data_IF_622399677119
#
_entry.id   IF_622399677119
#
_cell.length_a   1.000
_cell.length_b   1.000
_cell.length_c   1.000
_cell.angle_alpha   90.00
_cell.angle_beta   90.00
_cell.angle_gamma   90.00
#
_symmetry.space_group_name_H-M   'P 1'
#
loop_
_entity.id
_entity.type
_entity.pdbx_description
1 polymer ?
#
# COMPACT_ATOMS: atom_id res chain seq x y z
N UNK A 1 17.11 1.29 -4.48
CA UNK A 1 16.89 1.25 -6.21
C UNK A 1 15.38 0.60 -5.97
N UNK A 2 14.63 1.30 -6.41
CA UNK A 2 12.93 0.54 -6.24
C UNK A 2 12.99 -0.72 -6.98
N UNK A 3 11.72 -1.92 -6.25
CA UNK A 3 11.86 -2.93 -6.51
C UNK A 3 10.95 -2.64 -7.62
N UNK A 4 10.47 -3.50 -8.79
CA UNK A 4 9.48 -3.87 -9.32
C UNK A 4 7.79 -3.61 -8.81
N UNK A 5 8.20 -3.64 -7.85
CA UNK A 5 6.97 -3.64 -6.62
C UNK A 5 6.88 -2.75 -5.88
N UNK A 6 7.89 -1.67 -6.47
CA UNK A 6 7.65 0.10 -6.11
C UNK A 6 6.75 0.33 -7.25
N UNK A 7 7.41 1.73 -7.38
CA UNK A 7 6.75 2.84 -8.72
C UNK A 7 6.56 2.31 -10.13
N UNK A 8 7.31 0.96 -9.87
CA UNK A 8 7.05 0.40 -11.77
C UNK A 8 5.90 0.21 -12.12
N UNK A 9 5.28 -0.88 -11.33
CA UNK A 9 3.81 -1.70 -11.22
C UNK A 9 2.76 -0.40 -10.81
N UNK A 10 2.74 0.30 -9.68
CA UNK A 10 1.98 1.12 -9.79
C UNK A 10 1.88 2.41 -10.91
N UNK A 11 2.64 2.87 -11.47
CA UNK A 11 2.63 3.95 -11.96
C UNK A 11 1.92 2.82 -13.75
N UNK A 12 2.62 1.65 -14.03
CA UNK A 12 2.32 1.48 -15.39
C UNK A 12 0.71 0.36 -14.87
N UNK A 13 0.13 0.13 -13.65
CA UNK A 13 -1.23 -0.57 -13.90
C UNK A 13 -1.82 -0.10 -13.02
N UNK A 14 -1.56 0.59 -11.64
CA UNK A 14 -2.60 0.58 -10.55
C UNK A 14 -2.65 2.36 -10.22
N UNK A 15 -1.75 3.54 -10.92
CA UNK A 15 -1.96 4.83 -9.85
C UNK A 15 -3.27 5.22 -10.55
N UNK A 16 -4.15 5.44 -11.20
CA UNK A 16 -5.09 6.03 -11.78
C UNK A 16 -6.54 5.01 -11.57
N UNK A 17 -6.51 3.66 -11.35
CA UNK A 17 -7.46 2.40 -11.02
C UNK A 17 -7.74 1.68 -10.04
N UNK A 18 -6.64 2.22 -8.87
CA UNK A 18 -6.26 1.25 -7.85
C UNK A 18 -7.67 1.59 -6.28
N UNK A 19 -8.38 2.45 -7.05
CA UNK A 19 -9.77 2.46 -5.86
C UNK A 19 -10.73 2.59 -7.00
N UNK A 20 -10.36 2.15 -8.28
CA UNK A 20 -11.85 2.36 -9.11
C UNK A 20 -12.43 0.67 -8.51
N UNK A 21 -11.67 -0.25 -8.72
CA UNK A 21 -12.51 -1.72 -7.90
C UNK A 21 -12.55 -2.33 -6.29
N UNK A 22 -12.42 -1.24 -5.70
CA UNK A 22 -12.73 -1.63 -4.20
C UNK A 22 -13.94 -1.34 -4.15
N UNK A 23 -15.16 -2.88 -4.16
CA UNK A 23 -16.32 -2.80 -3.82
C UNK A 23 -17.13 -2.69 -4.76
N UNK A 24 -16.55 -2.57 -6.23
CA UNK A 24 -17.34 -2.55 -7.88
C UNK A 24 -16.31 -3.36 -8.43
N UNK A 25 -17.36 -3.83 -9.34
CA UNK A 25 -17.38 -4.55 -10.49
C UNK A 25 -18.08 -3.60 -11.57
N UNK A 26 -17.66 -2.89 -12.21
CA UNK A 26 -18.79 -2.34 -13.35
C UNK A 26 -18.89 -3.59 -14.15
N UNK A 27 -20.10 -4.01 -14.32
CA UNK A 27 -21.28 -4.65 -15.01
C UNK A 27 -22.21 -3.39 -16.29
N UNK A 28 -21.30 -3.21 -17.25
CA UNK A 28 -21.95 -3.11 -18.42
C UNK A 28 -22.97 -4.32 -18.49
N UNK A 29 -24.09 -4.31 -18.18
CA UNK A 29 -25.30 -4.83 -18.73
C UNK A 29 -25.57 -5.99 -17.93
N UNK A 30 -26.17 -5.75 -16.84
CA UNK A 30 -27.07 -6.61 -16.18
C UNK A 30 -26.67 -8.08 -15.30
N UNK A 31 -27.34 -7.80 -13.81
CA UNK A 31 -27.08 -8.77 -13.04
C UNK A 31 -25.63 -9.59 -12.92
N UNK A 32 -24.48 -9.20 -12.23
CA UNK A 32 -23.55 -10.16 -11.66
C UNK A 32 -22.85 -9.77 -10.24
N UNK A 33 -23.12 -10.69 -9.37
CA UNK A 33 -22.68 -10.59 -7.85
C UNK A 33 -21.28 -9.79 -7.85
N UNK A 34 -21.09 -8.58 -7.22
CA UNK A 34 -19.93 -8.05 -7.37
C UNK A 34 -19.21 -8.84 -6.11
N UNK A 35 -18.11 -9.81 -5.96
CA UNK A 35 -17.49 -10.14 -5.27
C UNK A 35 -15.80 -8.92 -4.96
N UNK A 36 -16.35 -8.48 -3.64
CA UNK A 36 -15.24 -6.90 -3.40
C UNK A 36 -14.30 -7.53 -2.52
N UNK A 37 -14.04 -8.95 -1.98
CA UNK A 37 -13.56 -9.45 -1.54
C UNK A 37 -11.50 -9.20 -2.11
N UNK A 38 -10.80 -9.27 -0.34
CA UNK A 38 -9.15 -9.13 -1.28
C UNK A 38 -9.57 -10.68 -1.84
N UNK A 39 -9.62 -11.81 -1.52
CA UNK A 39 -9.63 -12.79 -2.12
C UNK A 39 -10.33 -12.67 -3.72
N UNK A 40 -10.84 -12.27 -4.36
CA UNK A 40 -11.24 -11.75 -5.22
C UNK A 40 -10.34 -11.03 -6.02
N UNK A 41 -9.58 -10.16 -5.66
CA UNK A 41 -8.81 -9.36 -6.04
C UNK A 41 -7.69 -9.70 -6.63
N UNK A 42 -7.16 -10.75 -5.77
CA UNK A 42 -5.70 -11.87 -5.93
C UNK A 42 -6.29 -12.64 -7.29
N UNK A 43 -7.28 -12.97 -7.18
CA UNK A 43 -7.80 -14.03 -7.75
C UNK A 43 -8.15 -13.69 -9.67
N UNK A 44 -8.28 -12.17 -9.66
CA UNK A 44 -8.40 -11.30 -10.75
C UNK A 44 -7.10 -11.60 -12.09
N UNK A 45 -7.56 -11.93 -12.92
CA UNK A 45 -6.92 -11.83 -14.47
C UNK A 45 -6.86 -10.34 -15.02
N UNK A 46 -7.34 -9.34 -13.95
CA UNK A 46 -7.35 -8.13 -14.95
C UNK A 46 -5.86 -7.49 -14.59
N UNK A 47 -5.57 -6.69 -15.45
CA UNK A 47 -4.47 -5.89 -15.67
C UNK A 47 -4.30 -5.00 -14.33
N UNK A 48 -5.09 -4.29 -14.24
CA UNK A 48 -5.38 -3.07 -12.96
C UNK A 48 -4.44 -4.00 -11.79
N UNK A 49 -4.00 -3.09 -10.88
CA UNK A 49 -2.96 -3.62 -9.85
C UNK A 49 -3.43 -3.23 -8.38
N UNK A 50 -4.24 -3.04 -7.86
CA UNK A 50 -5.16 -3.02 -6.54
C UNK A 50 -5.05 -4.20 -5.73
N UNK A 51 -4.65 -5.50 -5.94
CA UNK A 51 -3.96 -6.14 -5.36
C UNK A 51 -2.63 -6.33 -4.65
N UNK A 52 -1.68 -5.35 -5.79
CA UNK A 52 -0.48 -4.59 -4.96
C UNK A 52 -0.73 -3.55 -3.93
N UNK A 53 -1.76 -2.85 -3.82
CA UNK A 53 -1.78 -1.79 -2.85
C UNK A 53 -2.31 -2.61 -1.73
N UNK A 54 -3.29 -3.30 -1.52
CA UNK A 54 -3.25 -4.04 -0.68
C UNK A 54 -2.46 -4.77 0.00
N UNK A 55 -1.85 -5.43 -0.47
CA UNK A 55 0.10 -6.01 -0.49
C UNK A 55 0.90 -5.45 0.37
N UNK A 56 1.25 -3.98 0.00
CA UNK A 56 1.89 -2.87 0.56
C UNK A 56 1.12 -2.30 1.96
N UNK A 57 -0.51 -2.10 1.89
CA UNK A 57 -1.15 -1.57 3.26
C UNK A 57 -1.10 -2.24 4.33
N UNK A 58 -0.85 -3.42 3.91
CA UNK A 58 -0.76 -4.54 5.07
C UNK A 58 -0.51 -4.70 6.30
N UNK A 59 0.88 -3.30 6.38
CA UNK A 59 1.55 -3.56 7.31
C UNK A 59 1.14 -2.40 8.30
N UNK A 60 0.30 -1.36 8.03
CA UNK A 60 -0.13 -0.34 8.63
C UNK A 60 -1.86 -0.06 9.14
N UNK A 61 -2.50 -0.43 7.77
CA UNK A 61 -3.88 -0.50 7.93
C UNK A 61 -5.03 -2.25 8.10
N UNK A 62 -5.91 -1.60 8.94
CA UNK A 62 -6.80 -2.84 8.63
C UNK A 62 -7.53 -3.11 7.72
N UNK A 63 -7.24 -4.46 7.28
CA UNK A 63 -7.52 -5.12 5.87
C UNK A 63 -8.89 -6.48 6.16
N UNK A 64 -10.21 -6.32 5.34
CA UNK A 64 -11.10 -7.13 5.69
C UNK A 64 -10.66 -8.27 4.80
N UNK A 65 -10.99 -9.74 5.13
CA UNK A 65 -10.85 -10.70 4.64
C UNK A 65 -9.22 -11.15 4.73
N UNK A 66 -8.80 -12.00 3.87
CA UNK A 66 -7.30 -12.39 3.55
C UNK A 66 -6.73 -11.89 3.05
N UNK A 67 -5.71 -11.25 2.63
CA UNK A 67 -4.46 -10.98 2.08
C UNK A 67 -3.53 -11.55 1.45
N UNK A 68 -2.99 -11.35 0.11
CA UNK A 68 -1.93 -11.83 -0.42
C UNK A 68 -2.13 -13.12 -1.12
N UNK A 69 -1.18 -13.81 -2.36
CA UNK A 69 -1.17 -14.81 -2.67
C UNK A 69 -1.56 -15.98 -1.97
N UNK A 70 -2.53 -16.88 -1.87
CA UNK A 70 -2.42 -18.46 -1.91
C UNK A 70 -0.82 -19.54 -2.50
N UNK A 71 0.13 -19.64 -1.93
CA UNK A 71 0.91 -20.58 -1.89
C UNK A 71 0.86 -21.59 -1.26
N UNK A 72 1.35 -22.84 -1.95
CA UNK A 72 1.10 -24.20 -1.74
C UNK A 72 2.91 -24.15 -0.89
N UNK A 73 3.06 -24.38 0.34
CA UNK A 73 3.94 -24.61 1.27
C UNK A 73 4.19 -25.87 1.09
N UNK A 74 5.51 -26.25 0.53
CA UNK A 74 5.53 -27.59 0.62
C UNK A 74 6.07 -28.49 2.08
N UNK A 75 5.70 -29.32 1.85
CA UNK A 75 5.94 -30.16 3.36
C UNK A 75 6.57 -30.36 4.12
N UNK A 76 8.08 -30.30 3.45
CA UNK A 76 8.95 -29.76 4.48
C UNK A 76 9.14 -28.40 5.00
N UNK A 77 8.99 -27.58 4.41
CA UNK A 77 9.04 -26.25 5.37
C UNK A 77 7.65 -26.17 6.02
N UNK A 78 6.40 -26.66 5.39
CA UNK A 78 5.29 -26.93 6.69
C UNK A 78 5.76 -27.75 8.26
N UNK A 79 6.31 -28.89 7.70
CA UNK A 79 7.12 -29.42 8.72
C UNK A 79 7.97 -28.75 9.61
N UNK A 80 8.88 -28.50 9.19
CA UNK A 80 9.73 -27.20 9.71
C UNK A 80 9.22 -25.94 10.81
N UNK A 81 8.17 -25.80 10.06
CA UNK A 81 7.53 -24.18 11.02
C UNK A 81 6.63 -25.55 11.72
N UNK A 82 6.25 -26.04 11.71
CA UNK A 82 5.35 -26.83 12.46
C UNK A 82 5.88 -26.93 14.46
N UNK A 83 7.13 -27.61 13.79
CA UNK A 83 8.13 -28.30 14.95
C UNK A 83 8.61 -26.70 15.83
N UNK A 84 8.89 -25.94 14.79
CA UNK A 84 9.32 -24.06 15.34
C UNK A 84 8.18 -23.45 16.54
N UNK A 85 6.83 -23.91 16.11
CA UNK A 85 5.09 -23.54 16.56
C UNK A 85 5.11 -24.72 17.65
N UNK A 86 5.79 -26.07 18.01
CA UNK A 86 5.26 -26.65 18.85
C UNK A 86 3.67 -27.35 18.27
N UNK A 87 3.71 -27.74 17.31
CA UNK A 87 2.47 -28.24 16.19
C UNK A 87 2.52 -29.64 15.97
N UNK A 88 1.82 -30.40 15.76
CA UNK A 88 1.98 -31.62 15.13
C UNK A 88 2.47 -31.26 13.73
N UNK A 89 3.17 -31.58 12.56
CA UNK A 89 3.25 -31.64 11.63
C UNK A 89 1.45 -32.45 10.15
N UNK A 90 1.49 -31.26 9.31
CA UNK A 90 0.50 -31.57 8.17
C UNK A 90 1.01 -32.52 7.68
N UNK A 91 -0.17 -33.09 7.50
CA UNK A 91 0.19 -34.64 6.92
C UNK A 91 0.40 -34.31 5.28
N UNK A 92 -0.30 -33.16 4.41
CA UNK A 92 -0.57 -33.01 3.31
C UNK A 92 0.26 -31.37 2.98
N UNK A 93 0.34 -30.96 1.61
CA UNK A 93 0.46 -29.31 1.50
C UNK A 93 -0.32 -28.61 2.12
N UNK A 94 0.02 -27.55 2.29
CA UNK A 94 -0.88 -26.40 3.21
C UNK A 94 -1.06 -25.57 2.52
N UNK A 95 -2.01 -25.32 1.98
CA UNK A 95 -2.18 -23.66 1.19
C UNK A 95 -1.91 -22.72 3.05
N UNK A 96 -1.39 -21.50 2.05
CA UNK A 96 -1.08 -20.83 3.00
C UNK A 96 -0.88 -19.13 2.29
N UNK A 97 -2.33 -18.14 3.05
CA UNK A 97 -2.30 -17.23 2.21
C UNK A 97 -0.66 -16.15 3.01
N UNK A 98 0.15 -15.52 1.93
CA UNK A 98 1.60 -15.13 2.57
C UNK A 98 1.02 -13.30 2.66
N UNK A 99 1.32 -12.94 3.75
CA UNK A 99 1.13 -11.42 3.56
C UNK A 99 2.21 -11.30 4.92
N UNK A 100 3.53 -10.97 5.18
CA UNK A 100 4.17 -10.51 6.20
C UNK A 100 3.80 -9.44 6.73
N UNK A 101 3.48 -8.21 5.74
CA UNK A 101 2.74 -6.79 6.70
C UNK A 101 1.75 -7.56 7.40
N UNK A 102 1.03 -8.04 6.92
CA UNK A 102 -0.42 -8.32 8.14
C UNK A 102 0.02 -9.22 9.17
N UNK A 103 1.35 -10.19 9.20
CA UNK A 103 1.22 -10.99 10.31
C UNK A 103 2.19 -10.64 11.22
N UNK A 104 2.63 -8.90 10.92
CA UNK A 104 3.56 -8.29 11.88
C UNK A 104 2.26 -7.04 12.59
N UNK A 105 0.89 -6.67 11.39
CA UNK A 105 0.02 -6.21 11.97
C UNK A 105 -0.70 -6.46 12.74
N UNK A 106 -0.87 -8.02 13.15
CA UNK A 106 -1.47 -8.56 13.90
C UNK A 106 -1.24 -8.86 15.17
N UNK A 107 0.12 -8.52 15.54
CA UNK A 107 0.60 -8.15 16.51
C UNK A 107 0.37 -6.47 17.17
N UNK A 108 -0.12 -5.52 16.50
CA UNK A 108 -0.24 -4.24 16.50
C UNK A 108 -1.15 -4.01 18.32
N UNK A 109 -0.40 -3.14 18.74
CA UNK A 109 -0.78 -3.24 20.25
C UNK A 109 -1.42 -1.63 20.33
N UNK A 110 -2.87 -2.04 20.25
CA UNK A 110 -3.30 0.00 20.33
C UNK A 110 -2.85 0.61 21.97
N UNK A 111 -2.36 2.37 21.81
CA UNK A 111 -2.15 3.27 22.46
C UNK A 111 -0.68 2.79 22.68
N UNK A 112 0.31 1.94 21.60
CA UNK A 112 1.63 1.63 21.68
C UNK A 112 2.09 2.59 20.87
N UNK A 113 2.40 3.35 19.95
CA UNK A 113 2.84 4.10 18.84
C UNK A 113 4.34 3.73 18.74
N UNK A 114 5.13 3.95 19.91
CA UNK A 114 6.32 3.68 19.68
C UNK A 114 6.84 1.95 19.19
N UNK A 115 6.21 1.33 19.61
CA UNK A 115 6.28 -0.61 19.61
C UNK A 115 5.91 -0.59 17.63
N UNK A 116 4.64 -0.09 17.57
CA UNK A 116 4.04 0.08 17.00
C UNK A 116 4.34 0.55 15.80
N UNK A 117 5.01 1.56 15.60
CA UNK A 117 5.98 2.17 15.07
C UNK A 117 7.37 1.10 14.60
N UNK A 118 8.07 0.70 15.08
CA UNK A 118 9.23 -0.44 15.40
C UNK A 118 9.22 -1.67 14.77
N UNK A 119 7.26 -2.17 15.00
CA UNK A 119 6.69 -3.08 14.40
C UNK A 119 7.14 -2.79 12.94
N UNK A 120 5.72 -2.10 12.58
CA UNK A 120 5.94 -1.26 11.38
C UNK A 120 6.99 -1.33 10.60
N UNK A 121 8.55 -0.29 10.89
CA UNK A 121 9.74 -0.52 10.32
C UNK A 121 10.14 -1.87 9.95
N UNK A 122 10.25 -2.79 10.89
CA UNK A 122 10.66 -4.61 11.10
C UNK A 122 9.81 -5.29 9.61
N UNK A 123 8.64 -4.71 9.46
CA UNK A 123 7.97 -5.43 9.24
C UNK A 123 8.17 -4.81 7.29
N UNK A 124 8.28 -3.59 7.13
CA UNK A 124 8.59 -2.78 5.68
C UNK A 124 9.71 -3.09 5.24
N UNK A 125 10.99 -3.38 6.35
CA UNK A 125 11.84 -3.79 5.76
C UNK A 125 12.17 -4.89 5.48
N UNK A 126 11.52 -6.25 6.11
CA UNK A 126 11.49 -7.27 5.92
C UNK A 126 10.77 -7.35 4.46
N UNK A 127 9.64 -7.03 3.96
CA UNK A 127 8.62 -6.80 3.06
C UNK A 127 9.50 -6.17 1.60
N UNK A 128 10.33 -5.14 1.84
CA UNK A 128 11.30 -4.47 0.77
C UNK A 128 12.30 -5.43 0.44
N UNK A 129 12.70 -6.42 1.43
CA UNK A 129 13.97 -7.35 1.05
C UNK A 129 13.37 -8.62 0.57
N UNK A 130 12.03 -9.11 0.28
CA UNK A 130 11.05 -9.77 -0.13
C UNK A 130 10.62 -9.95 -1.47
N UNK A 131 10.42 -8.39 -1.74
CA UNK A 131 10.15 -8.13 -2.92
C UNK A 131 11.78 -7.83 -3.63
N UNK A 132 12.53 -6.89 -3.29
CA UNK A 132 14.22 -7.28 -4.10
C UNK A 132 14.53 -8.32 -4.26
N UNK A 133 13.97 -9.59 -3.81
CA UNK A 133 14.29 -11.14 -3.63
C UNK A 133 13.21 -11.59 -4.90
N UNK A 134 12.43 -10.95 -4.54
CA UNK A 134 11.34 -11.69 -5.79
C UNK A 134 11.73 -11.07 -7.25
N UNK A 135 12.01 -9.73 -7.12
CA UNK A 135 12.27 -9.09 -8.94
C UNK A 135 13.70 -10.07 -9.33
N UNK A 136 14.66 -10.91 -8.48
CA UNK A 136 15.77 -11.57 -9.75
C UNK A 136 14.85 -12.89 -9.60
N UNK A 137 14.11 -13.28 -8.64
CA UNK A 137 13.05 -14.60 -9.28
C UNK A 137 12.51 -14.17 -10.91
N UNK A 138 11.49 -13.32 -10.55
CA UNK A 138 10.69 -12.60 -11.95
C UNK A 138 12.22 -12.30 -12.87
N UNK A 139 12.97 -11.65 -12.66
CA UNK A 139 13.99 -11.12 -14.31
C UNK A 139 14.47 -12.48 -14.45
N UNK A 140 14.55 -13.97 -13.66
CA UNK A 140 15.13 -14.84 -14.51
C UNK A 140 14.55 -15.75 -14.31
N UNK A 141 12.76 -16.31 -14.41
CA UNK A 141 12.09 -16.61 -14.40
C UNK A 141 10.76 -16.82 -15.41
N UNK A 142 10.96 -15.11 -15.42
CA UNK A 142 10.03 -14.28 -16.47
C UNK A 142 8.26 -14.35 -15.94
N UNK A 143 8.00 -14.98 -14.87
CA UNK A 143 6.99 -14.88 -13.70
C UNK A 143 6.96 -14.15 -12.52
N UNK A 144 5.79 -13.46 -12.20
CA UNK A 144 5.56 -13.33 -10.85
C UNK A 144 4.59 -14.00 -9.71
N UNK A 145 5.50 -14.33 -9.04
CA UNK A 145 4.36 -15.94 -8.10
C UNK A 145 3.54 -14.93 -6.91
N UNK A 146 3.55 -13.42 -7.00
CA UNK A 146 2.86 -12.98 -6.40
C UNK A 146 1.92 -12.78 -6.95
N UNK A 147 1.30 -12.45 -8.04
CA UNK A 147 0.13 -12.21 -8.88
C UNK A 147 0.45 -13.48 -9.98
N UNK A 148 -0.10 -14.57 -9.65
CA UNK A 148 0.24 -15.39 -11.30
C UNK A 148 -0.77 -15.87 -11.69
N UNK A 149 -2.12 -15.18 -11.42
CA UNK A 149 -3.08 -14.86 -12.48
C UNK A 149 -3.01 -13.89 -13.03
N UNK A 150 -2.21 -12.94 -13.44
CA UNK A 150 -2.45 -11.68 -14.34
C UNK A 150 -1.83 -12.44 -15.94
N UNK A 151 -1.83 -11.40 -16.64
CA UNK A 151 -2.28 -11.58 -18.11
C UNK A 151 -0.74 -11.33 -18.34
N UNK A 152 -0.61 -12.72 -19.63
CA UNK A 152 1.09 -12.47 -19.71
C UNK A 152 1.87 -11.40 -19.74
N UNK A 153 1.26 -10.70 -20.56
CA UNK A 153 1.53 -9.27 -20.92
C UNK A 153 2.19 -8.19 -19.65
N UNK A 154 1.54 -8.59 -18.66
CA UNK A 154 1.45 -8.25 -17.05
C UNK A 154 2.83 -8.72 -16.67
N UNK A 155 2.93 -10.22 -16.76
CA UNK A 155 4.11 -10.77 -16.34
C UNK A 155 6.06 -10.84 -17.24
N UNK A 156 5.28 -10.43 -18.98
CA UNK A 156 6.19 -9.88 -19.98
C UNK A 156 6.60 -8.36 -19.30
N UNK A 157 5.84 -7.63 -19.13
CA UNK A 157 6.17 -6.33 -18.62
C UNK A 157 7.00 -6.42 -17.39
N UNK A 158 6.93 -7.14 -16.47
CA UNK A 158 7.40 -7.51 -15.01
C UNK A 158 8.65 -7.95 -15.61
N UNK A 159 8.96 -8.67 -15.64
CA UNK A 159 10.32 -9.27 -16.61
C UNK A 159 11.22 -8.30 -16.92
N UNK A 160 10.80 -8.09 -18.03
CA UNK A 160 11.43 -6.68 -18.88
C UNK A 160 12.20 -6.02 -17.67
N UNK A 161 11.33 -5.09 -16.74
CA UNK A 161 11.56 -4.53 -15.80
C UNK A 161 12.85 -4.63 -15.25
N UNK A 162 12.54 -6.07 -14.52
CA UNK A 162 13.29 -6.68 -13.33
C UNK A 162 14.56 -6.78 -14.05
N UNK A 163 14.60 -7.51 -15.32
CA UNK A 163 16.02 -7.52 -15.79
C UNK A 163 16.51 -6.16 -15.95
N UNK A 164 16.34 -4.89 -16.69
CA UNK A 164 16.95 -3.60 -16.37
C UNK A 164 17.13 -3.48 -15.15
N UNK A 165 15.96 -3.62 -13.88
CA UNK A 165 16.53 -3.29 -12.82
C UNK A 165 17.49 -4.23 -12.39
N UNK A 166 17.87 -4.84 -12.28
CA UNK A 166 19.41 -5.81 -12.13
C UNK A 166 20.24 -5.62 -12.79
N UNK A 167 20.08 -4.95 -14.04
CA UNK A 167 21.41 -4.85 -14.74
C UNK A 167 21.89 -3.49 -13.87
N UNK A 168 21.24 -2.31 -14.12
CA UNK A 168 21.04 -1.33 -13.65
C UNK A 168 22.00 -1.26 -11.98
N UNK A 169 21.53 -2.34 -11.02
CA UNK A 169 21.95 -2.51 -9.47
C UNK A 169 23.16 -3.09 -9.79
N UNK A 170 23.54 -4.37 -10.62
CA UNK A 170 24.70 -4.62 -10.73
C UNK A 170 25.54 -3.63 -11.37
N UNK A 171 25.75 -2.85 -12.19
CA UNK A 171 26.39 -1.61 -12.95
C UNK A 171 26.69 -0.79 -11.52
N UNK A 172 26.09 -0.26 -11.24
CA UNK A 172 25.71 0.79 -9.87
C UNK A 172 26.91 0.06 -8.81
N UNK A 173 26.47 -0.89 -8.23
CA UNK A 173 27.10 -2.03 -7.59
C UNK A 173 29.20 -2.09 -8.48
N UNK A 174 29.21 -2.11 -9.43
CA UNK A 174 30.25 -2.29 -9.84
C UNK A 174 31.19 -0.87 -10.25
N UNK A 175 30.59 -0.19 -10.18
CA UNK A 175 31.13 1.50 -10.40
C UNK A 175 31.02 1.98 -8.69
N UNK A 176 30.03 1.46 -7.92
CA UNK A 176 30.32 2.72 -6.56
C UNK A 176 30.97 1.51 -5.19
N UNK A 177 30.74 0.35 -5.57
CA UNK A 177 30.98 -1.28 -4.66
C UNK A 177 29.36 -0.94 -3.93
N UNK A 178 29.72 -1.48 -2.50
CA UNK A 178 28.90 -1.28 -1.48
C UNK A 178 28.53 -0.33 -0.78
N UNK A 179 29.45 1.04 -0.92
CA UNK A 179 28.77 2.44 -0.69
C UNK A 179 27.10 2.79 -1.22
N UNK A 180 27.53 2.79 -2.77
CA UNK A 180 26.62 3.72 -3.42
C UNK A 180 25.28 2.37 -3.22
N UNK A 181 25.83 1.26 -3.31
CA UNK A 181 24.56 0.15 -2.99
C UNK A 181 23.89 0.59 -1.72
N UNK A 182 24.53 0.70 -0.73
CA UNK A 182 23.73 1.06 0.69
C UNK A 182 23.32 2.81 0.88
N UNK A 183 23.60 3.70 0.05
CA UNK A 183 23.43 4.87 0.23
C UNK A 183 21.88 4.69 -0.77
N UNK A 184 22.06 4.30 -2.29
CA UNK A 184 20.75 4.42 -2.82
C UNK A 184 19.80 3.01 -2.23
N UNK A 185 20.01 1.84 -1.17
CA UNK A 185 19.08 1.25 -0.48
C UNK A 185 18.34 1.78 0.65
N UNK A 186 19.19 2.57 1.45
CA UNK A 186 18.69 3.59 2.63
C UNK A 186 18.09 4.51 2.19
N UNK A 187 18.22 5.63 1.35
CA UNK A 187 17.12 6.69 0.13
C UNK A 187 16.00 6.14 -0.18
N UNK A 188 15.74 4.39 -0.48
CA UNK A 188 14.81 3.82 -0.96
C UNK A 188 13.97 3.72 0.37
N UNK A 189 14.74 3.23 1.41
CA UNK A 189 13.91 2.94 2.34
C UNK A 189 13.48 4.07 3.61
N UNK A 190 14.16 4.79 4.20
CA UNK A 190 14.17 5.68 5.43
C UNK A 190 12.93 6.60 5.48
N UNK A 191 12.97 7.35 4.06
CA UNK A 191 11.96 8.37 3.63
C UNK A 191 10.61 7.71 4.08
N UNK A 192 10.20 6.01 4.15
CA UNK A 192 8.73 5.59 4.69
C UNK A 192 9.04 5.08 6.02
N UNK A 193 9.65 5.72 6.54
CA UNK A 193 10.11 5.22 7.94
C UNK A 193 10.12 6.00 8.71
N UNK A 194 9.33 5.81 10.18
CA UNK A 194 9.59 6.76 10.95
C UNK A 194 10.96 6.77 11.53
N UNK A 195 11.55 8.05 12.05
CA UNK A 195 10.83 9.31 12.39
C UNK A 195 10.54 9.95 11.20
N UNK A 196 11.02 9.92 9.97
CA UNK A 196 11.22 10.77 8.40
C UNK A 196 9.97 11.29 8.89
N UNK A 197 9.48 12.75 8.53
CA UNK A 197 8.43 13.19 8.67
C UNK A 197 8.02 12.72 7.31
N UNK A 198 8.01 12.39 6.27
CA UNK A 198 7.38 12.19 4.98
C UNK A 198 7.05 10.68 5.25
N UNK A 199 7.10 9.86 6.29
CA UNK A 199 6.43 8.90 6.42
C UNK A 199 4.76 8.96 7.17
N UNK A 200 4.46 9.99 6.98
CA UNK A 200 3.12 10.76 7.92
C UNK A 200 2.24 10.15 6.56
N UNK A 201 2.54 10.92 5.29
CA UNK A 201 1.80 10.83 3.74
C UNK A 201 1.69 9.28 3.88
N UNK A 202 2.69 9.02 3.79
CA UNK A 202 2.72 7.54 3.63
C UNK A 202 1.94 6.49 4.42
N UNK A 203 1.98 6.82 5.76
CA UNK A 203 0.98 5.87 6.78
C UNK A 203 -0.70 6.20 6.48
N UNK A 204 -0.91 7.42 6.50
CA UNK A 204 -2.18 7.83 6.25
C UNK A 204 -2.54 7.67 5.20
N UNK A 205 -1.82 8.03 3.75
CA UNK A 205 -2.83 8.46 2.55
C UNK A 205 -3.59 7.77 2.13
N UNK A 206 -3.68 6.01 2.72
CA UNK A 206 -5.21 5.30 2.16
C UNK A 206 -6.36 5.13 3.24
N UNK A 207 -6.08 6.24 4.77
CA UNK A 207 -6.69 5.47 5.66
C UNK A 207 -8.07 6.51 5.40
N UNK A 208 -8.73 5.48 5.80
CA UNK A 208 -10.87 6.12 6.19
C UNK A 208 -10.89 5.36 7.41
N UNK A 209 -11.24 6.79 8.03
CA UNK A 209 -11.64 6.83 9.78
C UNK A 209 -12.97 6.18 9.59
N UNK A 210 -13.52 5.64 10.22
CA UNK A 210 -14.80 5.38 11.34
C UNK A 210 -15.49 6.96 11.38
N UNK A 211 -15.42 7.45 10.88
CA UNK A 211 -16.49 9.01 12.29
C UNK A 211 -17.43 8.55 12.64
N UNK A 212 -17.55 8.45 13.83
CA UNK A 212 -19.08 8.71 14.88
C UNK A 212 -19.80 9.49 14.26
N UNK A 213 -20.88 9.19 13.80
CA UNK A 213 -21.80 9.82 14.21
C UNK A 213 -22.15 10.92 12.97
N UNK A 214 -21.33 10.49 11.73
CA UNK A 214 -21.39 11.60 10.30
C UNK A 214 -21.87 10.84 9.18
N UNK A 215 -23.18 11.05 9.35
CA UNK A 215 -23.94 9.97 7.62
C UNK A 215 -23.44 10.34 6.38
N UNK A 216 -22.36 11.04 6.33
CA UNK A 216 -21.76 11.37 5.10
C UNK A 216 -20.43 10.36 4.97
N UNK A 217 -21.15 9.87 3.47
CA UNK A 217 -19.93 8.52 3.01
C UNK A 217 -18.39 8.79 3.05
N UNK A 218 -17.93 7.05 3.26
CA UNK A 218 -16.18 7.38 3.51
C UNK A 218 -15.73 7.62 2.11
N UNK A 219 -14.35 8.17 2.86
CA UNK A 219 -13.63 8.54 2.55
C UNK A 219 -12.37 7.92 1.97
N UNK A 220 -11.93 7.09 0.69
CA UNK A 220 -11.19 5.98 0.26
C UNK A 220 -9.14 6.29 0.26
N UNK A 221 -9.64 7.89 0.62
CA UNK A 221 -7.74 8.32 0.98
C UNK A 221 -7.57 9.51 1.00
N UNK A 222 -6.80 9.62 1.76
CA UNK A 222 -6.49 10.91 2.60
C UNK A 222 -5.51 12.48 2.21
N UNK A 223 -5.56 13.11 2.77
CA UNK A 223 -4.00 13.97 2.65
C UNK A 223 -3.90 14.82 4.17
N UNK A 224 -2.68 15.07 4.08
CA UNK A 224 -1.99 15.86 4.95
C UNK A 224 -1.47 17.33 4.87
N UNK A 225 -2.04 18.29 5.90
CA UNK A 225 -1.59 19.51 5.45
C UNK A 225 -0.68 20.05 6.43
N UNK A 226 0.51 19.91 6.68
CA UNK A 226 1.09 19.65 7.46
C UNK A 226 2.44 21.01 7.41
N UNK A 227 2.00 22.01 6.10
CA UNK A 227 2.99 23.00 6.18
C UNK A 227 3.03 23.19 4.54
N UNK A 228 3.98 24.36 4.30
CA UNK A 228 4.51 24.75 3.25
C UNK A 228 5.46 23.91 2.72
N UNK A 229 6.83 23.68 3.94
CA UNK A 229 7.86 22.73 4.17
C UNK A 229 7.56 21.82 3.99
N UNK A 230 6.49 21.14 4.70
CA UNK A 230 6.09 19.53 4.28
C UNK A 230 5.42 19.36 2.42
N UNK A 231 4.43 19.81 2.43
CA UNK A 231 4.20 19.82 0.90
C UNK A 231 6.32 19.92 -0.18
N UNK A 232 6.87 20.89 0.07
CA UNK A 232 7.80 20.77 -0.76
C UNK A 232 9.09 19.48 -0.59
N UNK A 233 8.81 19.30 1.00
CA UNK A 233 9.60 17.75 1.57
C UNK A 233 8.84 16.65 0.36
N UNK A 234 7.83 16.19 0.61
CA UNK A 234 6.70 15.39 0.19
C UNK A 234 6.61 15.83 -1.84
N UNK A 235 6.98 16.77 -1.76
CA UNK A 235 7.04 17.05 -3.56
C UNK A 235 5.29 17.05 -3.66
N UNK A 236 4.19 17.96 -2.97
CA UNK A 236 2.52 18.19 -3.00
C UNK A 236 2.49 16.39 -2.91
N UNK A 237 3.01 15.13 -2.88
CA UNK A 237 2.11 14.07 -3.02
C UNK A 237 1.55 13.94 -1.52
N UNK A 238 1.76 14.96 -0.40
CA UNK A 238 0.40 14.85 0.80
C UNK A 238 -0.61 15.15 0.45
N UNK A 239 -0.98 16.12 -0.63
CA UNK A 239 -2.30 16.31 -1.00
C UNK A 239 -2.75 14.91 -2.72
N UNK A 240 -2.87 13.64 -1.17
CA UNK A 240 -3.11 12.77 -1.94
C UNK A 240 -4.74 12.89 -2.43
N UNK A 241 -5.92 13.13 -1.80
CA UNK A 241 -6.90 13.29 -2.27
C UNK A 241 -7.19 14.09 -3.30
N UNK A 242 -6.65 15.22 -3.38
CA UNK A 242 -6.49 16.05 -4.47
C UNK A 242 -6.09 15.83 -5.96
N UNK A 243 -4.50 14.95 -5.87
CA UNK A 243 -4.19 14.32 -6.94
C UNK A 243 -5.31 12.83 -7.26
N UNK A 244 -6.32 12.27 -6.70
CA UNK A 244 -6.88 11.66 -6.70
C UNK A 244 -8.28 12.04 -7.85
N UNK A 245 -8.33 13.68 -6.94
CA UNK A 245 -9.78 13.74 -7.67
C UNK A 245 -9.43 14.46 -9.21
N UNK A 246 -8.04 15.21 -9.37
CA UNK A 246 -7.61 15.57 -10.48
C UNK A 246 -6.24 15.58 -10.82
N UNK A 247 -6.45 14.24 -11.43
CA UNK A 247 -4.84 13.86 -11.84
C UNK A 247 -3.92 14.16 -12.46
N UNK A 248 -4.60 15.42 -13.27
CA UNK A 248 -4.08 16.31 -14.68
C UNK A 248 -3.50 17.38 -14.15
N UNK A 249 -3.38 17.58 -12.43
CA UNK A 249 -3.17 18.80 -12.30
C UNK A 249 -2.45 18.51 -10.95
N UNK A 250 -1.30 19.60 -12.08
CA UNK A 250 0.56 19.51 -11.61
C UNK A 250 0.74 19.11 -9.93
N UNK A 251 1.73 18.54 -9.60
CA UNK A 251 1.62 18.78 -8.27
C UNK A 251 2.04 20.10 -7.55
N UNK A 252 2.19 20.91 -7.76
CA UNK A 252 2.57 22.29 -7.69
C UNK A 252 1.38 23.11 -7.53
N UNK A 253 0.37 22.64 -8.28
CA UNK A 253 -0.90 23.27 -7.86
C UNK A 253 -2.12 22.73 -7.20
N UNK A 254 -1.77 21.73 -6.73
CA UNK A 254 -2.79 20.19 -5.98
C UNK A 254 -3.59 21.05 -4.54
N UNK A 255 -2.58 21.99 -3.86
CA UNK A 255 -2.68 22.74 -2.76
C UNK A 255 -3.67 24.03 -3.14
N UNK A 256 -3.76 24.21 -4.42
CA UNK A 256 -5.15 25.42 -4.91
C UNK A 256 -6.24 24.66 -5.11
N UNK A 257 -6.70 23.65 -4.68
CA UNK A 257 -7.92 23.17 -4.80
C UNK A 257 -8.33 23.21 -3.91
N UNK A 258 -7.55 22.65 -2.48
CA UNK A 258 -7.97 23.52 -1.29
C UNK A 258 -8.96 24.72 -1.01
N UNK A 259 -8.39 25.49 -1.84
CA UNK A 259 -8.42 27.01 -1.95
C UNK A 259 -9.94 27.12 -2.55
N UNK A 260 -9.83 26.95 -4.05
CA UNK A 260 -11.15 27.04 -4.41
C UNK A 260 -12.87 26.29 -4.35
N UNK A 261 -11.90 25.33 -3.80
CA UNK A 261 -13.52 24.15 -2.96
C UNK A 261 -12.92 23.36 -1.87
N UNK A 262 -13.02 24.21 -0.74
CA UNK A 262 -12.58 23.95 0.59
C UNK A 262 -13.45 23.02 1.05
N UNK A 263 -14.77 22.65 0.75
CA UNK A 263 -15.83 22.43 1.69
C UNK A 263 -15.71 20.73 0.80
N UNK A 264 -14.59 20.25 -0.03
CA UNK A 264 -14.56 18.99 -0.16
C UNK A 264 -13.28 18.32 0.55
N UNK A 265 -12.34 19.05 1.03
CA UNK A 265 -11.23 18.86 1.40
C UNK A 265 -11.15 19.62 3.01
N UNK A 266 -11.42 18.22 3.84
CA UNK A 266 -11.05 18.46 5.53
C UNK A 266 -11.24 19.69 6.10
N UNK A 267 -12.29 20.57 6.50
CA UNK A 267 -11.68 21.75 7.83
C UNK A 267 -11.21 22.78 7.64
N UNK A 268 -12.21 23.74 6.44
CA UNK A 268 -12.17 25.04 7.55
C UNK A 268 -13.61 25.83 6.79
N UNK A 269 -14.55 25.64 8.02
CA UNK A 269 -15.09 27.13 8.25
C UNK A 269 -14.41 27.83 8.18
N UNK A 270 -14.24 29.19 7.51
CA UNK A 270 -13.72 30.76 7.68
C UNK A 270 -12.29 30.56 7.44
N UNK A 271 -12.11 31.35 6.34
CA UNK A 271 -11.38 32.50 6.36
C UNK A 271 -9.90 31.99 5.66
N UNK A 272 -9.54 32.92 4.94
CA UNK A 272 -8.15 32.72 3.82
C UNK A 272 -7.43 32.44 4.24
N UNK A 273 -6.84 32.42 5.52
CA UNK A 273 -5.38 32.21 5.79
C UNK A 273 -5.29 30.65 6.56
N UNK A 274 -4.24 30.54 5.51
CA UNK A 274 -3.40 29.07 5.42
C UNK A 274 -3.87 27.79 5.10
N UNK A 275 -3.44 27.27 3.26
CA UNK A 275 -4.51 26.35 2.96
C UNK A 275 -2.95 25.01 3.45
N UNK A 276 -2.31 25.30 4.08
CA UNK A 276 -1.01 24.61 4.55
C UNK A 276 -0.93 24.10 5.90
N UNK A 277 -2.11 24.83 6.52
CA UNK A 277 -1.47 24.73 8.50
C UNK A 277 -3.01 23.82 8.96
N UNK A 278 -2.63 23.16 9.63
CA UNK A 278 -4.00 22.09 10.78
C UNK A 278 -2.86 20.67 10.68
N UNK A 279 -2.06 19.88 10.40
CA UNK A 279 -1.74 18.98 10.63
C UNK A 279 -0.29 19.47 11.32
N UNK A 280 0.32 18.22 12.31
CA UNK A 280 1.38 18.02 12.98
C UNK A 280 1.51 16.90 12.48
N UNK A 281 2.61 16.45 11.66
CA UNK A 281 3.24 15.33 11.21
C UNK A 281 3.56 14.20 12.63
N UNK A 282 3.79 14.91 13.43
CA UNK A 282 4.44 14.14 14.74
C UNK A 282 2.95 13.32 15.37
N UNK A 283 1.93 14.19 15.64
CA UNK A 283 0.71 13.84 16.00
C UNK A 283 0.38 13.23 14.90
N UNK A 284 0.50 13.06 13.57
CA UNK A 284 -0.01 12.39 12.86
C UNK A 284 -0.04 10.85 12.74
N UNK A 285 1.86 11.43 13.22
CA UNK A 285 2.38 9.66 12.96
C UNK A 285 1.91 8.97 14.53
N UNK A 286 1.97 9.67 15.75
CA UNK A 286 1.27 9.07 17.18
C UNK A 286 0.00 8.63 16.59
N UNK A 287 -0.87 9.27 16.28
CA UNK A 287 -2.38 8.82 15.72
C UNK A 287 -2.31 7.67 14.90
N UNK A 288 -1.56 7.70 14.19
CA UNK A 288 -1.50 6.61 13.27
C UNK A 288 -0.75 4.84 13.39
N UNK A 289 0.29 5.21 14.64
CA UNK A 289 0.63 4.29 14.86
C UNK A 289 0.18 4.17 16.91
N UNK A 290 -0.52 4.76 16.70
CA UNK A 290 -1.46 4.29 18.34
C UNK A 290 -3.03 3.76 17.78
N UNK A 291 -3.97 4.51 16.74
CA UNK A 291 -4.95 3.72 16.13
C UNK A 291 -5.15 3.47 14.47
N UNK A 292 -5.23 1.79 14.07
CA UNK A 292 -4.96 1.63 13.30
C UNK A 292 -6.05 1.96 11.87
N UNK A 293 -6.42 2.72 11.31
CA UNK A 293 -7.34 3.11 10.28
C UNK A 293 -7.87 2.04 9.45
N UNK A 294 -8.81 1.96 9.25
CA UNK A 294 -9.25 1.21 7.92
C UNK A 294 -8.65 1.74 6.67
N UNK A 295 -8.46 0.49 5.24
CA UNK A 295 -7.99 0.73 4.61
C UNK A 295 -8.81 1.05 3.33
N UNK A 296 -9.32 2.38 2.69
CA UNK A 296 -10.24 2.73 1.24
C UNK A 296 -11.64 2.07 1.74
N UNK A 297 -11.97 2.69 3.03
CA UNK A 297 -13.23 2.68 3.23
C UNK A 297 -14.08 0.85 3.11
N UNK A 298 -13.09 -0.09 3.69
CA UNK A 298 -13.23 -1.19 3.12
C UNK A 298 -14.73 -1.75 4.41
N UNK A 299 -14.65 -0.67 5.26
CA UNK A 299 -15.38 -1.35 6.59
C UNK A 299 -16.84 -0.91 6.29
N UNK A 300 -17.03 0.59 5.72
CA UNK A 300 -18.13 1.15 5.67
C UNK A 300 -19.44 0.49 5.09
N UNK A 301 -20.73 0.36 5.76
CA UNK A 301 -21.75 -0.48 5.40
C UNK A 301 -22.73 -0.24 4.64
N UNK A 302 -22.50 1.10 3.80
CA UNK A 302 -23.16 1.61 2.56
C UNK A 302 -22.59 0.25 1.58
N UNK A 303 -21.06 0.15 1.54
CA UNK A 303 -20.55 -0.97 0.10
C UNK A 303 -21.49 -2.40 0.69
N UNK A 304 -22.01 -2.81 1.45
CA UNK A 304 -22.56 -3.57 2.12
C UNK A 304 -24.01 -3.70 1.49
N UNK A 305 -25.07 -2.78 1.81
CA UNK A 305 -26.63 -2.80 0.92
C UNK A 305 -26.32 -2.88 -0.82
N UNK A 306 -25.48 -2.11 -1.56
CA UNK A 306 -24.95 -2.50 -2.62
C UNK A 306 -24.34 -3.66 -3.62
N UNK A 307 -23.84 -4.75 -2.25
CA UNK A 307 -23.09 -6.02 -2.51
C UNK A 307 -24.31 -6.86 -2.47
N UNK A 308 -25.47 -6.64 -1.71
CA UNK A 308 -26.51 -7.63 -1.13
C UNK A 308 -26.37 -8.92 -0.57
N UNK A 309 -25.73 -8.10 0.29
CA UNK A 309 -25.39 -9.23 1.62
C UNK A 309 -25.79 -9.18 2.22
#
# INVERSE_FOLDING_TARGET
>A
MPSAFGYYLYLRFGHLSHHAWHGSTAAAGGTEVVDASLAAAFASDAPNFEDGDVLFASHRMKLRGEAGPRVQVPPRLARAAARIRGKAPPAEAVRATVSVGRAAFRRWKPGHPGRNACLYAASFLAERAMLQVNDLVVAATGRNAFFPNKPEQFHRSCAAYCRCAAAVRTLLYLAGGWRAWTVLTLSEVLWCLPPHPAAAMFVTNHGSGRAEGEEEGCVPTSSTYAGRWYAALTLGTNYHMEHHDFPDVPFHQLGRLRRIAPEFYRGMEGGDEDIYEGDNVFRIMEKAFSEPEFYSCMDDANNLMEAGI
#
